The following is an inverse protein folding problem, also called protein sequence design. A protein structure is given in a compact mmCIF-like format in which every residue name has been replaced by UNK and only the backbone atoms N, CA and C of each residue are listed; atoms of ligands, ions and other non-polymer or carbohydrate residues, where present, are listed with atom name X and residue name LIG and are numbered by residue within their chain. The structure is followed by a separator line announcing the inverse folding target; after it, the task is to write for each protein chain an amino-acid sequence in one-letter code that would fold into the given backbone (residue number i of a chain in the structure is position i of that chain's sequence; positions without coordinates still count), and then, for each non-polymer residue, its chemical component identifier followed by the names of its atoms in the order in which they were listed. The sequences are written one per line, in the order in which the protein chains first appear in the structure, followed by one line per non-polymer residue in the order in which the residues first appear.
data_IF_382011498486
#
_entry.id   IF_382011498486
#
_cell.length_a   1.000
_cell.length_b   1.000
_cell.length_c   1.000
_cell.angle_alpha   90.00
_cell.angle_beta   90.00
_cell.angle_gamma   90.00
#
_symmetry.space_group_name_H-M   'P 1'
#
loop_
_entity.id
_entity.type
_entity.pdbx_description
1 polymer ?
#
# COMPACT_ATOMS: atom_id res chain seq x y z
N UNK A 1 17.72 11.00 10.57
CA UNK A 1 16.53 10.12 10.75
C UNK A 1 15.56 10.14 9.09
N UNK A 2 15.36 9.16 8.75
CA UNK A 2 14.57 8.84 7.67
C UNK A 2 13.15 8.21 7.80
N UNK A 3 12.09 8.70 7.54
CA UNK A 3 10.43 8.45 7.44
C UNK A 3 9.87 8.33 5.78
N UNK A 4 9.67 6.95 5.42
CA UNK A 4 9.37 6.81 3.77
C UNK A 4 7.96 6.61 4.40
N UNK A 5 6.86 6.37 3.31
CA UNK A 5 5.64 6.70 3.28
C UNK A 5 5.02 6.15 2.12
N UNK A 6 3.97 5.39 2.23
CA UNK A 6 3.42 4.32 1.51
C UNK A 6 2.01 4.70 1.42
N UNK A 7 1.30 4.99 0.38
CA UNK A 7 -0.38 4.71 0.30
C UNK A 7 -0.51 3.03 -0.43
N UNK A 8 -1.98 2.65 0.33
CA UNK A 8 -2.13 1.41 -0.34
C UNK A 8 -2.37 1.65 -1.91
N UNK A 9 -2.72 0.45 -2.33
CA UNK A 9 -3.09 0.42 -3.84
C UNK A 9 -4.14 0.68 -4.33
N UNK A 10 -4.28 0.22 -5.36
CA UNK A 10 -5.59 0.92 -6.23
C UNK A 10 -7.48 0.02 -5.49
N UNK A 11 -8.26 0.31 -5.37
CA UNK A 11 -9.27 -0.27 -5.15
C UNK A 11 -10.31 -0.35 -6.05
N UNK A 12 -11.36 -0.97 -5.87
CA UNK A 12 -12.39 -0.79 -7.12
C UNK A 12 -13.43 0.16 -7.18
N UNK A 13 -13.41 0.87 -5.48
CA UNK A 13 -14.32 2.04 -5.19
C UNK A 13 -13.16 3.31 -5.89
N UNK A 14 -11.85 3.49 -5.96
CA UNK A 14 -11.83 4.24 -6.50
C UNK A 14 -11.70 4.36 -7.80
N UNK A 15 -11.63 3.45 -8.66
CA UNK A 15 -12.49 2.98 -10.19
C UNK A 15 -13.53 3.51 -10.29
N UNK A 16 -14.76 3.24 -9.29
CA UNK A 16 -15.79 3.48 -9.39
C UNK A 16 -16.08 4.92 -8.79
N UNK A 17 -15.02 5.40 -8.32
CA UNK A 17 -15.09 6.98 -7.83
C UNK A 17 -15.91 7.30 -6.54
N UNK A 18 -15.82 6.08 -5.65
CA UNK A 18 -16.64 5.95 -4.21
C UNK A 18 -16.01 6.70 -3.00
N UNK A 19 -16.50 7.11 -2.04
CA UNK A 19 -16.03 7.10 -1.04
C UNK A 19 -16.24 5.79 0.03
N UNK A 20 -14.67 5.27 -0.21
CA UNK A 20 -14.56 3.68 0.93
C UNK A 20 -14.61 4.60 2.16
N UNK A 21 -14.31 5.52 3.20
CA UNK A 21 -14.36 5.83 4.66
C UNK A 21 -13.12 4.73 5.23
N UNK A 22 -13.96 4.14 6.18
CA UNK A 22 -12.99 3.55 7.42
C UNK A 22 -13.68 2.18 6.46
N UNK A 23 -14.34 1.96 5.83
CA UNK A 23 -15.03 0.28 5.49
C UNK A 23 -13.83 -0.16 5.06
N UNK A 24 -13.60 -1.58 5.76
CA UNK A 24 -12.70 -2.69 5.15
C UNK A 24 -13.37 -3.29 3.91
N UNK A 25 -12.44 -3.34 2.88
CA UNK A 25 -12.95 -3.65 1.45
C UNK A 25 -11.73 -4.84 1.08
N UNK A 26 -11.96 -5.79 0.50
CA UNK A 26 -10.92 -6.51 0.07
C UNK A 26 -10.07 -6.06 -1.08
N UNK A 27 -8.89 -6.57 -0.86
CA UNK A 27 -8.14 -6.55 -2.03
C UNK A 27 -8.20 -6.66 -3.49
N UNK A 28 -8.31 -5.74 -4.30
CA UNK A 28 -8.53 -6.39 -5.50
C UNK A 28 -6.86 -6.84 -6.05
N UNK A 29 -7.02 -7.52 -7.58
CA UNK A 29 -5.80 -8.09 -8.16
C UNK A 29 -4.92 -6.64 -8.18
N UNK A 30 -4.99 -5.69 -8.88
CA UNK A 30 -4.77 -4.42 -9.13
C UNK A 30 -3.21 -4.23 -7.96
N UNK A 31 -4.37 -3.98 -6.74
CA UNK A 31 -3.53 -3.70 -5.51
C UNK A 31 -2.87 -4.63 -4.89
N UNK A 32 -2.70 -6.21 -4.95
CA UNK A 32 -2.23 -7.08 -4.89
C UNK A 32 -0.65 -7.07 -5.89
N UNK A 33 -0.83 -6.61 -7.38
CA UNK A 33 0.36 -6.41 -7.89
C UNK A 33 0.82 -5.35 -7.87
N UNK A 34 0.45 -4.60 -7.03
CA UNK A 34 1.10 -3.27 -6.71
C UNK A 34 1.67 -3.69 -5.16
N UNK A 35 1.40 -3.85 -4.12
CA UNK A 35 2.42 -4.42 -3.40
C UNK A 35 3.09 -5.15 -3.24
N UNK A 36 3.17 -6.20 -4.45
CA UNK A 36 4.17 -7.05 -4.96
C UNK A 36 5.44 -6.15 -5.62
N UNK A 37 5.17 -5.38 -6.22
CA UNK A 37 6.29 -4.63 -7.09
C UNK A 37 6.81 -3.62 -6.19
N UNK A 38 6.14 -3.42 -4.71
CA UNK A 38 6.95 -2.17 -3.88
C UNK A 38 7.71 -3.43 -3.26
N UNK A 39 7.51 -4.28 -2.78
CA UNK A 39 8.42 -5.42 -2.14
C UNK A 39 9.44 -5.45 -3.07
N UNK A 40 9.16 -5.86 -4.18
CA UNK A 40 10.73 -6.13 -4.81
C UNK A 40 11.30 -4.31 -5.30
N UNK A 41 10.92 -3.63 -5.40
CA UNK A 41 11.55 -1.94 -4.87
C UNK A 41 12.27 -1.82 -3.71
N UNK A 42 11.60 -1.86 -2.80
CA UNK A 42 12.47 -2.13 -1.04
C UNK A 42 13.18 -3.25 -1.17
N UNK A 43 12.98 -4.31 -1.97
CA UNK A 43 14.15 -5.54 -1.91
C UNK A 43 15.26 -4.94 -2.34
N UNK A 44 15.29 -4.33 -3.40
CA UNK A 44 16.50 -3.70 -4.50
C UNK A 44 17.04 -2.67 -3.69
N UNK A 45 16.28 -2.07 -2.68
CA UNK A 45 16.64 -0.68 -2.36
C UNK A 45 17.77 -0.94 -0.98
N UNK A 46 18.47 -0.42 -0.98
CA UNK A 46 19.42 -0.46 0.52
C UNK A 46 18.65 0.50 1.62
N UNK A 47 17.35 0.18 1.89
CA UNK A 47 15.99 0.91 2.66
C UNK A 47 16.37 0.21 4.29
N UNK A 48 16.50 0.89 5.30
CA UNK A 48 16.62 0.11 6.75
C UNK A 48 15.68 0.67 7.28
N UNK A 49 14.72 -0.45 8.00
CA UNK A 49 13.72 0.07 8.32
C UNK A 49 13.38 -0.48 10.32
N UNK A 50 13.56 0.24 11.09
CA UNK A 50 13.45 -0.22 13.00
C UNK A 50 12.23 0.03 13.46
N UNK A 51 10.95 0.57 12.56
CA UNK A 51 9.93 0.17 12.99
C UNK A 51 8.77 0.70 11.88
N UNK A 52 7.63 -0.28 12.02
CA UNK A 52 6.55 -0.38 10.82
C UNK A 52 5.31 -0.03 11.71
N UNK A 53 4.49 0.77 10.68
CA UNK A 53 3.17 1.06 11.40
C UNK A 53 2.34 1.13 10.26
N UNK A 54 0.93 0.80 10.70
CA UNK A 54 0.19 0.59 9.22
C UNK A 54 -1.59 0.85 10.30
N UNK A 55 -2.48 1.50 9.40
CA UNK A 55 -3.95 1.67 9.63
C UNK A 55 -4.23 -0.45 10.71
N UNK A 56 -5.44 -0.15 11.40
CA UNK A 56 -6.24 -1.50 11.83
C UNK A 56 -6.51 -1.97 10.28
#
# INVERSE_FOLDING_TARGET
MKLYLIRYGETDWNLENKIQGSKDIKLNATRIMQAEQLREKILESKYRFSKIYSSP
#
